data_IF_899935641330
#
_entry.id   IF_899935641330
#
_cell.length_a   1.000
_cell.length_b   1.000
_cell.length_c   1.000
_cell.angle_alpha   90.00
_cell.angle_beta   90.00
_cell.angle_gamma   90.00
#
_symmetry.space_group_name_H-M   'P 1'
#
loop_
_entity.id
_entity.type
_entity.pdbx_description
1 polymer ?
#
# COMPACT_ATOMS: atom_id res chain seq x y z
N UNK A 1 -9.84 8.17 6.84
CA UNK A 1 -10.65 7.83 5.72
C UNK A 1 -9.54 6.89 5.13
N UNK A 2 -10.65 5.84 4.30
CA UNK A 2 -10.20 4.75 3.48
C UNK A 2 -9.89 5.48 2.04
N UNK A 3 -8.76 4.87 1.53
CA UNK A 3 -8.50 5.42 0.18
C UNK A 3 -9.14 3.63 -0.88
N UNK A 4 -9.09 3.91 -1.88
CA UNK A 4 -9.38 2.95 -3.12
C UNK A 4 -8.21 2.77 -3.87
N UNK A 5 -7.84 4.00 -4.37
CA UNK A 5 -6.90 4.04 -5.14
C UNK A 5 -5.43 4.87 -4.71
N UNK A 6 -4.14 4.85 -5.69
CA UNK A 6 -3.42 4.99 -5.45
C UNK A 6 -3.38 7.12 -5.20
N UNK A 7 -4.72 7.37 -5.96
CA UNK A 7 -4.89 8.70 -5.89
C UNK A 7 -5.30 9.42 -5.16
N UNK A 8 -6.01 8.54 -4.03
CA UNK A 8 -7.02 8.82 -3.01
C UNK A 8 -6.03 8.66 -1.85
N UNK A 9 -4.77 8.00 -2.02
CA UNK A 9 -3.91 7.64 -0.74
C UNK A 9 -2.70 8.65 -1.33
N UNK A 10 -2.75 9.51 -2.15
CA UNK A 10 -1.63 10.11 -2.26
C UNK A 10 -2.56 11.80 -1.48
N UNK A 11 -3.63 12.26 -2.29
CA UNK A 11 -4.09 13.22 -1.50
C UNK A 11 -4.17 13.13 -0.42
N UNK A 12 -4.44 12.19 0.51
CA UNK A 12 -4.21 11.72 1.98
C UNK A 12 -3.37 11.91 2.51
N UNK A 13 -2.03 11.28 1.66
CA UNK A 13 -0.59 11.92 2.36
C UNK A 13 -0.39 13.42 1.82
N UNK A 14 -0.70 14.00 1.10
CA UNK A 14 -0.75 15.65 0.99
C UNK A 14 -1.02 16.34 1.98
N UNK A 15 -2.31 15.77 2.46
CA UNK A 15 -3.07 16.76 3.40
C UNK A 15 -2.66 16.27 5.10
N UNK A 16 -2.09 15.39 5.51
CA UNK A 16 -1.59 14.56 6.58
C UNK A 16 -0.12 14.91 6.66
N UNK A 17 0.78 15.27 5.69
CA UNK A 17 1.81 15.66 5.33
C UNK A 17 2.57 14.50 5.66
N UNK A 18 2.25 13.07 4.70
CA UNK A 18 3.09 11.95 4.84
C UNK A 18 4.07 11.80 3.55
N UNK A 19 4.59 11.33 3.95
CA UNK A 19 6.08 11.04 2.89
C UNK A 19 5.64 9.88 2.23
N UNK A 20 5.01 8.66 2.74
CA UNK A 20 4.78 7.56 1.94
C UNK A 20 3.03 7.71 1.57
N UNK A 21 2.84 6.18 0.95
CA UNK A 21 1.42 5.79 0.26
C UNK A 21 1.79 4.31 0.40
N UNK A 22 0.79 3.73 0.90
CA UNK A 22 0.53 2.30 0.59
C UNK A 22 -0.90 1.69 -0.07
N UNK A 23 -0.24 0.19 -0.33
CA UNK A 23 -1.43 -0.16 -1.03
C UNK A 23 -1.33 -1.72 -0.48
N UNK A 24 -2.22 -2.11 0.44
CA UNK A 24 -2.57 -3.39 0.94
C UNK A 24 -2.95 -4.55 0.43
N UNK A 25 -2.37 -4.95 -0.43
CA UNK A 25 -2.69 -5.76 -1.09
C UNK A 25 -3.67 -7.42 -0.97
N UNK A 26 -2.99 -7.58 0.52
CA UNK A 26 -4.24 -8.33 0.54
C UNK A 26 -5.71 -8.30 1.24
N UNK A 27 -5.68 -7.24 1.30
CA UNK A 27 -7.31 -6.34 1.83
C UNK A 27 -7.94 -5.73 0.75
N UNK A 28 -6.87 -5.10 -0.31
CA UNK A 28 -7.36 -3.82 -1.83
C UNK A 28 -7.23 -2.81 -1.01
N UNK A 29 -6.90 -1.96 0.65
CA UNK A 29 -6.85 -0.61 1.11
C UNK A 29 -5.77 -0.18 0.79
N UNK A 30 -5.88 1.35 0.24
CA UNK A 30 -4.95 2.20 0.36
C UNK A 30 -5.20 3.76 1.29
N UNK A 31 -3.66 3.92 1.57
CA UNK A 31 -3.63 4.97 2.47
C UNK A 31 -1.83 5.49 2.40
N UNK A 32 -2.11 6.67 3.27
CA UNK A 32 -0.90 7.10 3.75
C UNK A 32 -0.19 6.49 4.75
N UNK A 33 1.10 6.59 5.18
CA UNK A 33 1.92 6.14 6.40
C UNK A 33 2.96 6.72 6.18
N UNK A 34 4.00 7.01 7.39
CA UNK A 34 4.89 7.92 7.81
C UNK A 34 6.71 7.11 7.96
N UNK A 35 6.50 5.70 7.19
CA UNK A 35 7.37 4.62 7.39
C UNK A 35 7.64 4.39 8.82
N UNK A 36 7.71 2.88 8.86
CA UNK A 36 8.08 2.19 10.20
C UNK A 36 7.07 1.38 10.87
N UNK A 37 5.95 0.94 10.09
CA UNK A 37 5.42 0.01 10.75
C UNK A 37 5.14 -1.36 9.64
N UNK A 38 5.14 -2.21 10.65
CA UNK A 38 4.73 -3.55 10.40
C UNK A 38 2.94 -3.96 9.92
N UNK A 39 2.27 -3.69 9.01
CA UNK A 39 1.28 -3.73 8.79
C UNK A 39 0.74 -4.87 8.59
N UNK A 40 -0.73 -5.51 9.36
CA UNK A 40 -1.14 -6.56 10.09
C UNK A 40 -2.13 -5.87 10.68
N UNK A 41 -3.20 -7.65 11.26
CA UNK A 41 -4.09 -7.60 11.33
C UNK A 41 -4.20 -8.32 12.99
N UNK A 42 -4.52 -8.06 14.09
CA UNK A 42 -4.45 -9.20 14.69
C UNK A 42 -6.44 -10.00 14.61
N UNK A 43 -5.53 -11.40 14.57
CA UNK A 43 -6.72 -12.35 14.55
C UNK A 43 -6.73 -13.15 15.72
N UNK A 44 -7.67 -13.38 16.35
CA UNK A 44 -7.53 -14.71 17.45
C UNK A 44 -6.67 -14.46 18.30
N UNK A 45 -5.78 -13.43 18.63
CA UNK A 45 -5.05 -13.04 19.67
C UNK A 45 -3.42 -13.07 18.53
N UNK A 46 -3.44 -12.79 17.54
CA UNK A 46 -2.11 -13.34 16.79
C UNK A 46 -2.28 -12.51 15.49
N UNK A 47 -0.80 -11.95 15.66
CA UNK A 47 -0.57 -10.69 14.73
C UNK A 47 -0.18 -11.45 13.01
N UNK A 48 -0.62 -10.82 11.95
CA UNK A 48 -0.72 -11.49 10.83
C UNK A 48 -0.41 -10.45 10.36
N UNK A 49 0.90 -10.23 9.67
CA UNK A 49 1.55 -9.63 8.71
C UNK A 49 0.41 -9.71 7.35
N UNK A 50 0.82 -8.42 6.96
CA UNK A 50 0.11 -8.22 5.80
C UNK A 50 0.91 -7.64 4.49
N UNK A 51 0.46 -7.71 3.10
CA UNK A 51 1.84 -7.92 2.00
C UNK A 51 1.27 -6.17 1.58
N UNK A 52 1.83 -5.43 2.08
CA UNK A 52 1.97 -3.99 1.41
C UNK A 52 2.82 -3.11 0.67
N UNK A 53 2.57 -2.74 -0.37
CA UNK A 53 3.40 -2.45 -1.70
C UNK A 53 3.51 -0.68 -0.74
N UNK A 54 4.66 -0.35 -0.48
CA UNK A 54 4.65 1.01 -0.29
C UNK A 54 5.61 1.86 -1.09
N UNK A 55 5.14 3.28 -1.48
CA UNK A 55 5.99 4.18 -2.39
C UNK A 55 5.79 5.65 -1.76
N UNK A 56 7.07 6.23 -2.00
CA UNK A 56 6.61 7.41 -1.65
C UNK A 56 5.62 8.48 -2.37
N UNK A 57 5.11 9.32 -1.72
CA UNK A 57 3.62 9.69 -2.13
C UNK A 57 4.48 11.54 -2.93
N UNK A 58 5.66 11.37 -3.36
CA UNK A 58 6.06 12.49 -4.30
C UNK A 58 5.72 11.66 -5.82
N UNK A 59 5.24 10.55 -6.00
CA UNK A 59 5.37 9.97 -7.85
C UNK A 59 3.92 10.81 -7.38
N UNK A 60 3.17 10.31 -9.03
CA UNK A 60 2.66 10.89 -9.50
C UNK A 60 1.42 9.21 -9.63
N UNK A 61 0.12 9.71 -9.29
CA UNK A 61 -1.28 8.42 -9.57
C UNK A 61 -0.69 7.05 -10.86
N UNK A 62 -0.11 8.19 -11.62
CA UNK A 62 -0.23 6.95 -13.15
C UNK A 62 1.76 6.60 -12.28
N UNK A 63 2.87 7.08 -12.20
CA UNK A 63 3.90 6.16 -11.48
C UNK A 63 3.35 5.01 -10.57
N UNK A 64 2.39 5.28 -9.84
CA UNK A 64 2.42 4.64 -8.75
C UNK A 64 1.73 2.93 -9.47
N UNK A 65 0.77 3.36 -9.94
CA UNK A 65 0.39 2.42 -10.57
C UNK A 65 1.34 1.19 -11.89
N UNK A 66 2.00 1.71 -12.44
CA UNK A 66 2.89 1.21 -13.37
C UNK A 66 4.07 0.57 -12.73
N UNK A 67 4.22 0.99 -11.41
CA UNK A 67 5.18 0.71 -10.48
C UNK A 67 4.76 -0.47 -9.90
N UNK A 68 3.56 -0.33 -9.39
CA UNK A 68 2.98 -1.59 -8.54
C UNK A 68 2.91 -2.72 -9.57
N UNK A 69 2.26 -2.20 -11.01
CA UNK A 69 2.02 -3.34 -12.59
C UNK A 69 3.81 -3.63 -12.52
N UNK A 70 4.69 -3.08 -12.59
CA UNK A 70 5.87 -3.83 -12.74
C UNK A 70 6.23 -4.58 -11.65
N UNK A 71 6.03 -4.62 -10.23
CA UNK A 71 6.17 -4.86 -9.03
C UNK A 71 5.49 -6.81 -8.99
N UNK A 72 4.09 -6.68 -9.55
CA UNK A 72 3.73 -7.87 -9.37
C UNK A 72 3.72 -8.63 -10.73
N UNK A 73 4.14 -8.03 -11.33
CA UNK A 73 4.44 -8.66 -12.76
C UNK A 73 6.27 -9.91 -12.51
N UNK A 74 6.68 -8.65 -12.03
CA UNK A 74 8.03 -9.32 -11.62
C UNK A 74 8.32 -9.72 -10.14
N UNK A 75 7.38 -10.44 -9.62
CA UNK A 75 7.01 -11.24 -8.76
C UNK A 75 5.47 -11.75 -8.52
N UNK A 76 5.37 -12.83 -9.49
CA UNK A 76 4.35 -13.44 -9.56
C UNK A 76 4.02 -14.37 -8.52
N UNK A 77 4.72 -14.76 -7.44
CA UNK A 77 4.24 -15.27 -5.76
C UNK A 77 3.43 -14.55 -5.14
N UNK A 78 3.77 -13.09 -5.82
CA UNK A 78 2.64 -12.22 -4.76
C UNK A 78 0.95 -12.17 -5.36
N UNK A 79 1.29 -12.88 -6.51
CA UNK A 79 -0.10 -13.20 -6.80
C UNK A 79 -0.96 -14.48 -6.83
N UNK A 80 -0.03 -15.43 -6.54
CA UNK A 80 -0.23 -17.00 -6.22
C UNK A 80 -0.76 -16.95 -4.40
N UNK A 81 -1.75 -16.93 -4.68
CA UNK A 81 -2.23 -17.21 -2.94
C UNK A 81 -2.18 -18.67 -2.81
N UNK A 82 -1.56 -19.43 -1.86
CA UNK A 82 -1.39 -20.85 -1.47
C UNK A 82 -3.11 -20.68 -1.00
#
# INVERSE_FOLDING_TARGET
>A
MTATSWKEAREIAKQEGQDLVYHNYDTGEYGACSRSHSFGCFVKGEFIEQRCICMPATHTPEELEEKEKKFLRENPGWTETS
#
